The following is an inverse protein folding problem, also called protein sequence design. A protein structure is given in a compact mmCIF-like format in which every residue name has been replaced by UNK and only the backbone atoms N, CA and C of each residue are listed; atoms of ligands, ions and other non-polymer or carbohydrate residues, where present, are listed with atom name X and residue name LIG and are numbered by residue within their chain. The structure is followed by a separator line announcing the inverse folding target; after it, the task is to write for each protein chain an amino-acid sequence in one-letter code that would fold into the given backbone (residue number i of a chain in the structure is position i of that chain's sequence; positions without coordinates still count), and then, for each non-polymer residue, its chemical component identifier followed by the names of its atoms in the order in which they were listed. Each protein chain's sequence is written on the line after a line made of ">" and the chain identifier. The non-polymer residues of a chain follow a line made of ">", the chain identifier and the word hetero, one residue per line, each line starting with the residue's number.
data_IF_509922779779
#
_entry.id   IF_509922779779
#
_cell.length_a   1.000
_cell.length_b   1.000
_cell.length_c   1.000
_cell.angle_alpha   90.00
_cell.angle_beta   90.00
_cell.angle_gamma   90.00
#
_symmetry.space_group_name_H-M   'P 1'
#
loop_
_entity.id
_entity.type
_entity.pdbx_description
1 polymer ?
#
# COMPACT_ATOMS: atom_id res chain seq x y z
N UNK A 1 8.42 9.31 39.59
CA UNK A 1 8.89 8.83 38.30
C UNK A 1 8.26 10.00 37.26
N UNK A 2 7.11 9.83 36.92
CA UNK A 2 6.08 11.14 36.43
C UNK A 2 5.96 12.65 37.02
N UNK A 3 5.72 12.06 38.68
CA UNK A 3 5.75 13.80 39.27
C UNK A 3 7.08 14.43 39.49
N UNK A 4 8.49 13.75 39.58
CA UNK A 4 9.95 14.14 38.57
C UNK A 4 9.67 15.06 37.95
N UNK A 5 9.70 14.46 36.24
CA UNK A 5 9.35 14.67 35.32
C UNK A 5 8.47 16.25 35.10
N UNK A 6 7.68 16.34 36.02
CA UNK A 6 6.46 17.20 35.90
C UNK A 6 7.05 18.61 36.71
N UNK A 7 7.49 17.98 38.26
CA UNK A 7 8.75 19.02 38.26
C UNK A 7 9.43 19.87 38.20
N UNK A 8 10.52 19.23 36.88
CA UNK A 8 11.57 19.77 36.91
C UNK A 8 11.11 20.27 35.04
N UNK A 9 9.71 20.36 34.34
CA UNK A 9 9.81 20.47 33.43
C UNK A 9 8.62 21.71 33.43
N UNK A 10 8.00 21.94 34.08
CA UNK A 10 6.47 22.55 34.39
C UNK A 10 6.74 23.30 36.21
N UNK A 11 7.20 22.75 36.53
CA UNK A 11 7.24 23.11 38.29
C UNK A 11 5.78 22.41 38.69
N UNK A 12 5.37 21.68 38.75
CA UNK A 12 4.19 21.56 39.30
C UNK A 12 3.72 19.94 39.42
N UNK A 13 3.38 19.57 40.17
CA UNK A 13 3.02 17.81 40.72
C UNK A 13 2.14 17.38 39.35
N UNK A 14 1.89 15.93 39.41
CA UNK A 14 1.45 14.96 37.94
C UNK A 14 -0.04 15.15 38.64
N UNK A 15 -0.81 15.72 37.40
CA UNK A 15 -2.16 14.93 37.59
C UNK A 15 -2.79 14.73 36.31
N UNK A 16 -3.32 13.23 36.54
CA UNK A 16 -3.73 12.46 35.05
C UNK A 16 -4.57 13.08 34.53
N UNK A 17 -5.77 13.85 34.61
CA UNK A 17 -6.70 14.50 33.94
C UNK A 17 -6.00 16.13 33.20
N UNK A 18 -4.58 16.41 33.51
CA UNK A 18 -3.86 17.37 32.90
C UNK A 18 -2.50 17.17 31.87
N UNK A 19 -2.24 16.22 32.77
CA UNK A 19 -0.71 15.53 32.23
C UNK A 19 -1.07 14.00 31.14
N UNK A 20 -0.83 13.85 29.76
CA UNK A 20 -1.17 12.81 29.09
C UNK A 20 -0.37 12.56 28.16
N UNK A 21 -0.52 10.66 27.91
CA UNK A 21 0.30 11.14 26.89
C UNK A 21 -0.26 11.04 25.35
N UNK A 22 -0.20 11.61 24.45
CA UNK A 22 -0.28 11.51 23.24
C UNK A 22 -0.49 10.74 22.33
N UNK A 23 -1.48 10.18 21.60
CA UNK A 23 -1.86 8.73 21.52
C UNK A 23 -0.68 8.81 19.59
N UNK A 24 -0.13 10.32 19.02
CA UNK A 24 0.35 9.60 18.07
C UNK A 24 1.97 10.52 17.89
N UNK A 25 2.65 9.93 18.88
CA UNK A 25 3.93 10.12 19.07
C UNK A 25 4.59 9.95 20.94
N UNK A 26 5.14 9.10 21.27
CA UNK A 26 5.33 8.61 22.97
C UNK A 26 5.47 9.82 23.48
N UNK A 27 5.26 11.14 23.38
CA UNK A 27 5.21 12.46 24.01
C UNK A 27 4.88 12.67 25.05
N UNK A 28 5.37 12.48 26.27
CA UNK A 28 4.46 13.40 27.37
C UNK A 28 4.50 14.52 27.37
N UNK A 29 3.09 15.47 27.42
CA UNK A 29 2.54 16.57 27.28
C UNK A 29 1.60 17.07 28.02
N UNK A 30 1.65 18.17 28.41
CA UNK A 30 0.85 19.59 29.07
C UNK A 30 -0.46 19.19 28.52
N UNK A 31 -1.76 19.03 28.63
CA UNK A 31 -2.91 19.09 27.99
C UNK A 31 -3.40 20.72 26.79
N UNK A 32 -2.92 20.93 26.09
CA UNK A 32 -3.17 21.95 25.21
C UNK A 32 -4.54 22.68 25.61
N UNK A 33 -5.70 21.80 26.68
CA UNK A 33 -6.99 22.09 26.83
C UNK A 33 -6.95 23.17 27.77
N UNK A 34 -5.81 23.35 28.66
CA UNK A 34 -5.84 24.01 30.20
C UNK A 34 -5.02 24.84 30.38
N UNK A 35 -4.12 24.95 29.37
CA UNK A 35 -3.33 26.38 28.47
C UNK A 35 -3.82 27.42 28.21
N UNK A 36 -4.29 28.26 29.06
CA UNK A 36 -4.96 29.82 28.49
C UNK A 36 -4.11 30.04 26.93
N UNK A 37 -5.29 30.47 26.09
CA UNK A 37 -4.78 30.44 24.88
C UNK A 37 -3.31 31.29 24.58
N UNK A 38 -2.02 30.43 24.33
CA UNK A 38 -0.91 31.69 24.51
C UNK A 38 -0.68 32.99 24.03
N UNK A 39 -0.16 34.17 25.11
CA UNK A 39 -0.97 35.58 24.83
C UNK A 39 -0.38 35.99 23.71
N UNK A 40 1.16 35.34 22.75
CA UNK A 40 1.02 35.09 21.37
C UNK A 40 -0.50 35.10 20.10
N UNK A 41 -1.04 34.27 20.31
CA UNK A 41 -2.05 34.31 19.57
C UNK A 41 -3.23 35.21 20.43
N UNK A 42 -2.76 36.68 20.91
CA UNK A 42 -3.83 37.29 21.43
C UNK A 42 -3.29 38.78 20.58
N UNK A 43 -2.14 38.55 19.87
CA UNK A 43 -1.44 39.44 19.25
C UNK A 43 -1.87 39.38 18.30
N UNK A 44 -2.20 40.73 17.02
CA UNK A 44 -3.20 40.57 15.95
C UNK A 44 -2.37 40.09 14.53
N UNK A 45 -1.26 40.70 14.70
CA UNK A 45 0.17 40.58 13.59
C UNK A 45 -0.03 39.03 13.95
N UNK A 46 0.30 38.57 14.71
CA UNK A 46 0.69 36.93 14.23
C UNK A 46 -0.61 36.22 14.16
N UNK A 47 -1.91 36.67 14.27
CA UNK A 47 -3.23 36.09 13.86
C UNK A 47 -3.16 36.56 11.92
N UNK A 48 -2.86 37.50 11.41
CA UNK A 48 -2.90 37.77 10.36
C UNK A 48 -1.89 37.17 9.32
N UNK A 49 -0.23 37.14 9.86
CA UNK A 49 0.25 36.00 9.16
C UNK A 49 -0.03 34.59 9.41
N UNK A 50 -0.79 34.32 10.52
CA UNK A 50 -1.20 32.99 10.45
C UNK A 50 -2.55 32.58 9.12
N UNK A 51 -3.13 33.50 9.54
CA UNK A 51 -4.20 33.31 8.52
C UNK A 51 -3.81 33.70 6.80
N UNK A 52 -2.30 34.19 6.68
CA UNK A 52 -2.16 34.18 5.52
C UNK A 52 -1.05 32.58 5.21
N UNK A 53 -0.53 32.32 5.79
CA UNK A 53 -0.23 30.81 5.52
C UNK A 53 -1.07 29.70 5.62
N UNK A 54 -1.24 29.15 4.94
CA UNK A 54 -2.39 27.53 4.46
C UNK A 54 -2.03 26.82 5.19
N UNK A 55 -2.13 26.68 6.71
CA UNK A 55 -1.58 25.50 7.43
C UNK A 55 -2.50 24.39 7.05
N UNK A 56 -3.49 24.59 6.40
CA UNK A 56 -4.32 23.37 5.67
C UNK A 56 -3.01 22.54 4.61
N UNK A 57 -2.97 21.23 4.48
CA UNK A 57 -2.73 20.91 3.40
C UNK A 57 -3.24 21.14 2.58
N UNK A 58 -2.18 21.83 1.27
CA UNK A 58 -3.29 21.82 -0.55
C UNK A 58 -3.79 20.61 -0.89
N UNK A 59 -4.75 20.57 -1.24
CA UNK A 59 -6.01 19.61 -1.98
C UNK A 59 -5.16 18.60 -2.59
N UNK A 60 -4.51 17.28 -2.02
CA UNK A 60 -3.95 16.04 -3.43
C UNK A 60 -4.42 16.54 -4.32
N UNK A 61 -3.10 16.86 -5.24
CA UNK A 61 -3.42 17.00 -6.84
C UNK A 61 -2.95 15.32 -6.95
N UNK A 62 -3.77 14.30 -7.97
CA UNK A 62 -3.48 13.20 -8.16
C UNK A 62 -2.34 13.11 -9.58
N UNK A 63 -1.22 12.97 -8.50
CA UNK A 63 0.06 12.98 -9.24
C UNK A 63 -0.45 12.17 -10.59
N UNK A 64 0.48 12.55 -11.64
CA UNK A 64 0.27 11.42 -12.97
C UNK A 64 0.42 10.34 -12.77
N UNK A 65 0.05 9.04 -13.04
CA UNK A 65 0.82 8.13 -12.89
C UNK A 65 1.98 7.48 -13.56
N UNK A 66 2.93 6.96 -12.58
CA UNK A 66 4.39 6.47 -13.11
C UNK A 66 4.24 5.81 -14.31
N UNK A 67 4.90 5.85 -15.45
CA UNK A 67 5.25 4.86 -16.37
C UNK A 67 5.40 3.42 -15.82
N UNK A 68 5.00 2.66 -16.32
CA UNK A 68 5.02 0.60 -15.50
C UNK A 68 5.88 0.69 -15.76
N UNK A 69 6.90 0.49 -16.28
CA UNK A 69 8.18 0.29 -16.04
C UNK A 69 9.49 0.76 -14.42
N UNK A 70 8.95 2.39 -14.45
CA UNK A 70 9.00 2.62 -13.28
C UNK A 70 8.19 1.99 -12.05
N UNK A 71 7.65 1.78 -12.36
CA UNK A 71 6.62 0.90 -10.86
C UNK A 71 7.34 -0.45 -10.58
N UNK A 72 7.29 -1.35 -11.86
CA UNK A 72 7.90 -2.02 -11.78
C UNK A 72 9.55 -2.40 -11.34
N UNK A 73 10.54 -1.15 -11.58
CA UNK A 73 11.64 -1.17 -11.37
C UNK A 73 11.26 -0.94 -9.36
N UNK A 74 10.39 0.13 -8.93
CA UNK A 74 10.44 0.63 -7.78
C UNK A 74 9.97 -1.18 -6.78
N UNK A 75 8.84 -1.75 -7.52
CA UNK A 75 8.54 -3.16 -7.02
C UNK A 75 9.58 -3.97 -6.88
N UNK A 76 10.19 -4.11 -7.67
CA UNK A 76 11.83 -4.95 -7.90
C UNK A 76 12.84 -4.92 -6.48
N UNK A 77 13.22 -2.99 -6.50
CA UNK A 77 13.91 -3.03 -5.39
C UNK A 77 13.41 -3.08 -4.14
N UNK A 78 11.92 -3.14 -3.72
CA UNK A 78 11.22 -3.59 -2.50
C UNK A 78 10.87 -5.28 -2.72
N UNK A 79 11.91 -5.88 -3.15
CA UNK A 79 11.09 -7.69 -3.53
C UNK A 79 9.53 -7.97 -3.37
N UNK A 80 8.65 -6.53 -3.75
CA UNK A 80 7.66 -6.89 -3.61
C UNK A 80 6.97 -7.88 -5.07
N UNK A 81 6.19 -8.77 -5.18
CA UNK A 81 5.87 -9.46 -6.42
C UNK A 81 5.11 -8.35 -7.09
N UNK A 82 5.69 -8.73 -8.16
CA UNK A 82 4.65 -8.01 -9.20
C UNK A 82 3.23 -8.37 -9.73
N UNK A 83 2.36 -7.34 -10.19
CA UNK A 83 0.90 -7.53 -10.21
C UNK A 83 1.05 -8.42 -11.85
N UNK A 84 -0.39 -8.97 -12.41
CA UNK A 84 -0.20 -9.42 -13.75
C UNK A 84 -0.49 -8.65 -14.76
N UNK A 85 -1.27 -7.89 -15.03
CA UNK A 85 -1.23 -6.83 -15.45
C UNK A 85 0.09 -5.96 -16.01
N UNK A 86 0.60 -5.53 -14.96
CA UNK A 86 2.08 -4.95 -15.21
C UNK A 86 3.10 -5.58 -15.66
N UNK A 87 3.01 -7.11 -15.60
CA UNK A 87 3.98 -8.03 -16.50
C UNK A 87 3.06 -8.64 -17.82
N UNK A 88 1.88 -8.51 -18.08
CA UNK A 88 1.55 -8.60 -19.50
C UNK A 88 1.91 -7.21 -20.28
N UNK A 89 1.32 -6.01 -19.41
CA UNK A 89 2.39 -5.22 -20.43
C UNK A 89 3.82 -4.95 -20.49
N UNK A 90 4.79 -5.58 -19.82
CA UNK A 90 6.25 -5.46 -19.86
C UNK A 90 6.35 -6.82 -20.94
N UNK A 91 5.45 -7.78 -20.84
CA UNK A 91 5.69 -8.77 -22.44
C UNK A 91 5.52 -8.06 -23.01
N UNK A 92 4.57 -6.92 -23.38
CA UNK A 92 4.01 -6.12 -24.83
C UNK A 92 4.81 -5.53 -25.31
N UNK A 93 5.90 -4.56 -24.51
CA UNK A 93 6.97 -3.39 -24.81
C UNK A 93 8.38 -4.61 -23.99
N UNK A 94 9.18 -4.21 -25.32
CA UNK A 94 10.45 -5.11 -25.27
C UNK A 94 11.31 -4.03 -24.60
N UNK A 95 10.93 -2.85 -25.16
CA UNK A 95 11.66 -1.68 -25.02
C UNK A 95 12.16 -1.51 -23.38
N UNK A 96 10.63 -1.24 -22.44
CA UNK A 96 10.90 -1.41 -21.69
C UNK A 96 11.41 -2.46 -20.24
N UNK A 97 11.69 -3.88 -21.43
CA UNK A 97 12.21 -4.72 -20.94
C UNK A 97 14.23 -4.57 -20.69
N UNK A 98 14.25 -3.74 -21.99
CA UNK A 98 15.90 -3.91 -21.65
C UNK A 98 16.26 -2.76 -21.13
N UNK A 99 15.16 -1.98 -21.18
CA UNK A 99 16.12 -0.21 -19.72
C UNK A 99 15.79 -0.89 -18.64
N UNK A 100 14.63 -2.02 -18.57
CA UNK A 100 14.83 -2.58 -16.96
C UNK A 100 15.92 -3.66 -16.78
N UNK A 101 16.76 -4.33 -17.71
CA UNK A 101 17.44 -5.14 -17.28
C UNK A 101 18.99 -4.17 -17.09
N UNK A 102 19.21 -2.77 -17.89
CA UNK A 102 20.28 -2.05 -17.70
C UNK A 102 20.05 -1.34 -16.70
N UNK A 103 19.46 -1.32 -15.96
CA UNK A 103 18.60 -0.70 -14.78
C UNK A 103 18.74 -1.14 -13.48
N UNK A 104 18.39 -2.19 -13.86
CA UNK A 104 17.95 -2.80 -12.36
C UNK A 104 19.74 -4.23 -12.01
N UNK A 105 19.33 -4.52 -10.69
CA UNK A 105 21.20 -5.29 -10.77
C UNK A 105 20.42 -6.91 -10.99
N UNK A 106 21.66 -7.74 -11.43
CA UNK A 106 21.10 -8.71 -11.82
C UNK A 106 20.68 -10.10 -10.68
N UNK A 107 20.33 -9.70 -9.92
CA UNK A 107 19.95 -10.24 -8.95
C UNK A 107 18.48 -9.74 -8.56
N UNK A 108 17.95 -8.69 -8.83
CA UNK A 108 16.44 -8.37 -8.87
C UNK A 108 15.97 -8.63 -9.99
N UNK A 109 16.91 -8.82 -11.53
CA UNK A 109 16.67 -9.22 -12.67
C UNK A 109 16.21 -11.01 -13.02
N UNK A 110 17.25 -11.39 -11.92
CA UNK A 110 17.00 -13.13 -12.22
C UNK A 110 15.80 -13.11 -11.17
N UNK A 111 15.71 -12.86 -10.22
CA UNK A 111 13.88 -12.69 -9.51
C UNK A 111 12.50 -12.60 -10.39
N UNK A 112 12.65 -11.36 -11.18
CA UNK A 112 11.33 -10.78 -12.34
C UNK A 112 11.59 -11.77 -12.92
N UNK A 113 12.36 -12.70 -14.12
CA UNK A 113 12.05 -13.64 -14.72
C UNK A 113 11.52 -15.09 -14.55
N UNK A 114 12.34 -15.03 -12.91
CA UNK A 114 11.68 -16.23 -12.37
C UNK A 114 9.59 -15.72 -12.39
N UNK A 115 9.74 -14.90 -11.82
CA UNK A 115 8.30 -14.37 -11.34
C UNK A 115 7.36 -14.22 -13.07
N UNK A 116 8.17 -14.24 -14.04
CA UNK A 116 7.19 -14.31 -15.61
C UNK A 116 7.05 -15.66 -15.45
N UNK A 117 8.28 -16.26 -14.87
CA UNK A 117 7.91 -17.92 -15.45
C UNK A 117 6.73 -18.67 -14.76
N UNK A 118 6.70 -18.39 -13.65
CA UNK A 118 6.06 -18.98 -12.69
C UNK A 118 4.22 -18.51 -12.73
N UNK A 119 4.04 -16.99 -13.60
CA UNK A 119 2.63 -16.79 -13.75
C UNK A 119 2.33 -17.55 -14.96
N UNK A 120 3.32 -17.59 -16.07
CA UNK A 120 3.12 -18.54 -17.36
C UNK A 120 2.12 -20.30 -16.78
N UNK A 121 3.34 -20.22 -16.18
CA UNK A 121 2.91 -22.13 -15.26
C UNK A 121 1.66 -22.36 -14.71
N UNK A 122 1.42 -20.87 -13.71
CA UNK A 122 -0.11 -20.72 -13.15
C UNK A 122 -0.96 -20.77 -14.31
N UNK A 123 -0.89 -19.89 -15.01
CA UNK A 123 -1.89 -19.67 -16.08
C UNK A 123 -2.20 -20.92 -16.89
N UNK A 124 -1.65 -21.72 -17.00
CA UNK A 124 -1.57 -22.89 -18.02
C UNK A 124 -2.11 -24.42 -16.94
N UNK A 125 -1.49 -24.08 -15.78
CA UNK A 125 -2.75 -25.06 -14.83
C UNK A 125 -3.90 -24.75 -14.57
N UNK A 126 -3.99 -23.39 -14.87
CA UNK A 126 -5.57 -23.11 -14.49
C UNK A 126 -6.65 -23.30 -15.82
N UNK A 127 -5.70 -23.25 -16.96
CA UNK A 127 -6.74 -23.56 -18.31
C UNK A 127 -6.78 -25.29 -18.19
N UNK A 128 -5.61 -25.79 -17.86
CA UNK A 128 -5.89 -27.65 -17.53
C UNK A 128 -7.02 -27.48 -16.77
N UNK A 129 -7.02 -27.23 -15.26
CA UNK A 129 -8.38 -27.27 -14.43
C UNK A 129 -9.62 -26.82 -15.14
N UNK A 130 -9.45 -25.90 -16.19
CA UNK A 130 -10.96 -25.99 -16.71
C UNK A 130 -11.20 -26.76 -17.74
N UNK A 131 -10.37 -26.78 -18.83
CA UNK A 131 -10.27 -28.49 -19.62
C UNK A 131 -10.79 -29.54 -18.74
N UNK A 132 -10.33 -29.96 -17.74
CA UNK A 132 -10.69 -30.89 -17.14
C UNK A 132 -12.23 -31.00 -16.45
N UNK A 133 -12.57 -29.69 -15.89
CA UNK A 133 -13.71 -29.63 -15.36
C UNK A 133 -14.83 -29.46 -16.90
N UNK A 134 -14.82 -29.21 -17.76
CA UNK A 134 -15.28 -29.32 -18.67
C UNK A 134 -15.62 -30.44 -19.57
N UNK A 135 -14.42 -31.67 -19.66
CA UNK A 135 -14.61 -32.91 -19.58
C UNK A 135 -15.20 -33.41 -18.54
N UNK A 136 -15.42 -33.12 -17.49
CA UNK A 136 -15.99 -33.99 -16.61
C UNK A 136 -17.72 -33.90 -16.63
N UNK A 137 -18.11 -32.40 -16.82
CA UNK A 137 -19.61 -31.75 -17.21
C UNK A 137 -19.85 -32.78 -18.35
N UNK A 138 -19.03 -33.20 -19.56
CA UNK A 138 -19.39 -33.32 -20.76
C UNK A 138 -19.46 -35.02 -20.51
N UNK A 139 -18.89 -35.74 -19.82
CA UNK A 139 -19.33 -36.78 -19.37
C UNK A 139 -20.38 -37.27 -18.51
N UNK A 140 -20.49 -36.60 -17.41
CA UNK A 140 -21.41 -36.65 -16.90
C UNK A 140 -22.83 -36.40 -17.34
N UNK A 141 -22.84 -35.06 -18.61
CA UNK A 141 -23.94 -35.10 -19.31
C UNK A 141 -24.22 -36.56 -20.15
N UNK A 142 -22.88 -37.05 -21.03
CA UNK A 142 -23.28 -38.32 -21.38
C UNK A 142 -24.37 -39.47 -20.85
N UNK A 143 -23.42 -39.48 -19.39
CA UNK A 143 -24.08 -40.80 -18.66
C UNK A 143 -25.58 -40.12 -17.95
N UNK A 144 -25.75 -39.22 -18.38
CA UNK A 144 -27.44 -38.89 -18.02
C UNK A 144 -27.63 -39.54 -18.99
N UNK A 145 -27.88 -39.26 -19.97
CA UNK A 145 -28.54 -39.06 -21.74
C UNK A 145 -28.58 -40.74 -21.94
N UNK A 146 -28.04 -41.32 -21.30
CA UNK A 146 -27.53 -42.74 -21.46
C UNK A 146 -28.42 -43.50 -20.36
N UNK A 147 -28.61 -42.84 -19.18
CA UNK A 147 -29.64 -43.15 -18.27
C UNK A 147 -31.00 -42.97 -18.93
N UNK A 148 -31.38 -41.60 -19.27
CA UNK A 148 -32.44 -41.57 -19.71
C UNK A 148 -33.07 -42.03 -21.03
N UNK A 149 -32.23 -42.84 -22.01
CA UNK A 149 -32.54 -43.92 -22.91
C UNK A 149 -33.31 -45.37 -22.42
N UNK A 150 -32.52 -45.43 -20.98
CA UNK A 150 -32.90 -47.01 -20.94
C UNK A 150 -34.24 -47.00 -20.12
N UNK A 151 -34.59 -45.92 -19.76
CA UNK A 151 -35.95 -46.06 -19.12
C UNK A 151 -37.16 -46.03 -19.50
N UNK A 152 -37.11 -46.17 -20.80
CA UNK A 152 -37.74 -46.09 -22.07
C UNK A 152 -38.07 -47.49 -22.69
#
# INVERSE_FOLDING_TARGET
>A
MLDTICQHTWKCDFDGHVHRWYTYGDDFGYSHRIIDKPQILQFEDVQVELKSVPFTPAPYEPSEKPPVRDIVRRMLRSARRIPVRELDHMRDHPEDMEWLERKVKPRFWTNFLEQLRNIEKTREWEEEQRIMRREFEEEEAKQKEIESMGDR
#
